data_IF_306538001708
#
_entry.id   IF_306538001708
#
_cell.length_a   1.000
_cell.length_b   1.000
_cell.length_c   1.000
_cell.angle_alpha   90.00
_cell.angle_beta   90.00
_cell.angle_gamma   90.00
#
_symmetry.space_group_name_H-M   'P 1'
#
loop_
_entity.id
_entity.type
_entity.pdbx_description
1 polymer ?
#
# COMPACT_ATOMS: atom_id res chain seq x y z
N UNK A 1 -4.02 4.97 24.04
CA UNK A 1 -2.66 4.00 23.53
C UNK A 1 -1.65 5.58 23.50
N UNK A 2 -1.54 7.13 22.91
CA UNK A 2 -0.96 7.68 22.79
C UNK A 2 -0.10 7.91 21.39
N UNK A 3 -1.15 7.13 20.65
CA UNK A 3 -1.00 6.92 18.92
C UNK A 3 -1.93 8.19 18.34
N UNK A 4 -0.77 8.95 17.54
CA UNK A 4 -1.56 9.93 16.64
C UNK A 4 -1.62 9.33 15.49
N UNK A 5 -2.97 9.81 14.90
CA UNK A 5 -3.02 9.00 13.40
C UNK A 5 -3.49 10.65 12.97
N UNK A 6 -3.00 10.58 11.74
CA UNK A 6 -2.93 11.57 10.23
C UNK A 6 -3.73 10.64 9.24
N UNK A 7 -5.08 10.87 8.69
CA UNK A 7 -5.37 10.53 7.86
C UNK A 7 -5.30 11.28 6.24
N UNK A 8 -4.72 10.98 5.41
CA UNK A 8 -3.94 11.32 4.38
C UNK A 8 -4.99 11.50 2.76
N UNK A 9 -5.86 12.59 2.36
CA UNK A 9 -6.23 12.91 0.93
C UNK A 9 -5.49 12.84 0.44
N UNK A 10 -5.46 12.47 -0.54
CA UNK A 10 -4.78 12.24 -1.89
C UNK A 10 -5.61 12.28 -3.39
N UNK A 11 -4.97 12.68 -4.56
CA UNK A 11 -5.89 13.08 -5.80
C UNK A 11 -6.16 11.66 -5.79
N UNK A 12 -7.25 11.06 -6.44
CA UNK A 12 -7.65 9.94 -6.65
C UNK A 12 -8.44 9.85 -8.59
N UNK A 13 -7.99 8.84 -9.35
CA UNK A 13 -9.03 9.37 -10.78
C UNK A 13 -10.06 9.37 -10.25
N UNK A 14 -10.72 9.93 -11.82
CA UNK A 14 -12.06 9.96 -12.03
C UNK A 14 -12.45 10.00 -13.72
N UNK A 15 -13.44 9.65 -13.98
CA UNK A 15 -14.10 9.70 -15.15
C UNK A 15 -13.07 10.69 -16.50
N UNK A 16 -13.32 11.45 -15.93
CA UNK A 16 -12.82 13.09 -16.31
C UNK A 16 -11.39 13.26 -16.01
N UNK A 17 -10.72 12.86 -14.88
CA UNK A 17 -9.35 12.92 -15.35
C UNK A 17 -8.35 11.71 -14.73
N UNK A 18 -7.66 11.12 -15.76
CA UNK A 18 -6.81 9.85 -16.20
C UNK A 18 -5.38 10.64 -15.72
N UNK A 19 -4.34 9.32 -15.31
CA UNK A 19 -3.13 9.59 -15.74
C UNK A 19 -2.80 10.07 -14.47
N UNK A 20 -3.18 10.56 -13.32
CA UNK A 20 -2.95 11.13 -12.14
C UNK A 20 -2.22 10.89 -10.90
N UNK A 21 -1.49 9.56 -11.11
CA UNK A 21 -0.29 8.86 -10.49
C UNK A 21 0.61 9.58 -10.10
N UNK A 22 1.14 10.44 -10.77
CA UNK A 22 2.02 11.85 -10.32
C UNK A 22 1.52 12.86 -8.68
N UNK A 23 0.24 13.11 -9.36
CA UNK A 23 -0.59 13.88 -8.39
C UNK A 23 -0.84 12.86 -7.03
N UNK A 24 -0.91 12.06 -7.38
CA UNK A 24 -1.35 10.96 -6.31
C UNK A 24 -0.39 10.44 -5.55
N UNK A 25 0.90 10.20 -6.04
CA UNK A 25 2.35 10.07 -5.29
C UNK A 25 2.88 11.19 -4.44
N UNK A 26 2.63 12.54 -5.39
CA UNK A 26 3.17 13.85 -4.87
C UNK A 26 2.40 14.01 -3.54
N UNK A 27 1.00 13.87 -3.51
CA UNK A 27 0.01 14.22 -2.44
C UNK A 27 0.83 13.31 -1.51
N UNK A 28 1.01 12.39 -1.62
CA UNK A 28 1.21 10.99 0.06
C UNK A 28 2.67 11.51 0.04
N UNK A 29 3.80 11.59 -0.66
CA UNK A 29 5.19 11.68 -0.49
C UNK A 29 5.01 13.36 0.25
N UNK A 30 4.41 14.23 -0.13
CA UNK A 30 4.10 15.37 0.55
C UNK A 30 3.85 15.41 1.79
N UNK A 31 2.35 14.78 2.45
CA UNK A 31 1.73 14.38 3.38
C UNK A 31 2.90 13.97 4.49
N UNK A 32 3.45 12.97 3.64
CA UNK A 32 4.70 12.26 4.71
C UNK A 32 5.66 12.93 5.29
N UNK A 33 5.88 14.07 4.67
CA UNK A 33 7.56 15.44 4.28
C UNK A 33 6.56 16.33 5.71
N UNK A 34 5.46 16.24 5.49
CA UNK A 34 4.95 17.19 6.93
C UNK A 34 4.85 17.05 7.45
N UNK A 35 4.58 15.35 8.03
CA UNK A 35 4.89 14.77 9.83
C UNK A 35 6.03 15.87 10.48
N UNK A 36 7.57 15.75 9.59
CA UNK A 36 8.75 16.45 10.47
C UNK A 36 8.21 17.29 11.04
N UNK A 37 7.10 18.36 10.89
CA UNK A 37 6.90 19.72 10.77
C UNK A 37 6.31 19.68 12.23
N UNK A 38 5.28 18.73 12.29
CA UNK A 38 4.11 18.84 13.32
C UNK A 38 4.82 18.77 14.74
N UNK A 39 4.23 19.37 15.79
CA UNK A 39 4.76 19.28 17.09
C UNK A 39 4.39 18.20 17.96
N UNK A 40 5.31 17.70 18.66
CA UNK A 40 5.20 16.35 19.12
C UNK A 40 5.16 15.17 18.59
N UNK A 41 5.47 15.16 17.20
CA UNK A 41 5.18 13.77 16.62
C UNK A 41 6.96 13.46 16.38
N UNK A 42 6.95 12.22 16.56
CA UNK A 42 8.55 11.41 16.33
C UNK A 42 8.21 11.06 15.30
N UNK A 43 9.26 11.13 14.13
CA UNK A 43 8.95 11.04 12.45
C UNK A 43 9.90 9.14 12.36
N UNK A 44 10.38 9.33 13.34
CA UNK A 44 11.60 8.13 13.54
C UNK A 44 11.11 6.97 13.90
N UNK A 45 9.63 6.80 14.69
CA UNK A 45 8.56 6.41 14.94
C UNK A 45 6.79 5.99 14.49
N UNK A 46 7.02 6.83 13.31
CA UNK A 46 5.89 6.76 12.76
C UNK A 46 5.97 5.80 11.95
N UNK A 47 4.45 5.57 11.64
CA UNK A 47 4.17 4.04 10.55
C UNK A 47 3.52 5.06 9.31
N UNK A 48 3.56 4.02 8.34
CA UNK A 48 2.75 4.51 7.18
C UNK A 48 1.50 3.03 6.90
N UNK A 49 0.11 3.46 6.68
CA UNK A 49 -0.90 2.42 6.32
C UNK A 49 -1.42 2.72 5.67
N UNK A 50 -1.96 1.72 4.37
CA UNK A 50 -3.28 1.92 3.66
C UNK A 50 -3.68 0.54 3.43
N UNK A 51 -4.66 0.63 2.81
CA UNK A 51 -5.50 -0.19 2.56
C UNK A 51 -6.18 -0.75 0.60
N UNK A 52 -5.83 -1.40 0.31
CA UNK A 52 -6.42 -2.07 -1.23
C UNK A 52 -5.14 -1.02 -1.78
N UNK A 53 -5.73 -0.03 -2.65
CA UNK A 53 -4.91 1.43 -3.37
C UNK A 53 -4.10 2.22 -2.62
N UNK A 54 -4.39 2.28 -1.16
CA UNK A 54 -3.96 2.62 -0.21
C UNK A 54 -3.05 2.10 -0.28
N UNK A 55 -2.65 0.71 0.71
CA UNK A 55 -1.65 -0.49 0.88
C UNK A 55 -0.75 -0.15 -0.67
N UNK A 56 -0.89 -0.61 -1.87
CA UNK A 56 0.02 -0.21 -2.64
C UNK A 56 1.46 1.41 -2.59
N UNK A 57 -0.02 2.31 -2.17
CA UNK A 57 0.79 3.93 -1.98
C UNK A 57 1.93 3.53 -0.92
N UNK A 58 1.10 3.03 0.32
CA UNK A 58 2.34 2.93 1.50
C UNK A 58 3.68 2.25 1.04
N UNK A 59 3.35 1.67 0.54
CA UNK A 59 4.64 0.20 -0.60
C UNK A 59 5.24 1.15 -1.41
N UNK A 60 4.78 2.01 -1.81
CA UNK A 60 5.60 2.85 -2.79
C UNK A 60 6.25 3.98 -2.07
N UNK A 61 5.87 4.81 -0.69
CA UNK A 61 6.00 5.71 -0.25
C UNK A 61 7.24 4.71 0.81
N UNK A 62 7.18 3.72 1.07
CA UNK A 62 8.08 2.83 1.54
C UNK A 62 9.44 2.41 0.60
N UNK A 63 9.67 2.60 -0.76
CA UNK A 63 10.67 2.23 -1.58
C UNK A 63 10.77 3.81 -2.05
N UNK A 64 10.26 4.85 -2.37
CA UNK A 64 10.83 5.77 -2.37
C UNK A 64 10.73 7.60 -1.71
N UNK A 65 10.05 7.07 -0.71
CA UNK A 65 10.10 8.46 0.43
C UNK A 65 11.70 9.21 0.60
N UNK A 66 11.74 10.06 0.62
CA UNK A 66 12.80 10.71 1.04
C UNK A 66 13.26 10.24 2.56
N UNK A 67 12.04 9.62 3.62
CA UNK A 67 12.40 9.51 4.72
C UNK A 67 11.79 7.92 4.98
N UNK A 68 12.11 6.64 5.08
CA UNK A 68 11.67 5.85 5.20
C UNK A 68 10.83 6.39 6.71
N UNK A 69 9.37 5.23 6.64
CA UNK A 69 9.04 5.34 7.83
C UNK A 69 9.27 4.17 8.30
N UNK A 70 9.46 4.45 10.05
CA UNK A 70 9.58 3.05 11.19
C UNK A 70 9.01 1.88 10.52
N UNK A 71 7.66 1.48 10.13
CA UNK A 71 7.09 0.42 9.24
C UNK A 71 6.28 0.81 7.84
N UNK A 72 6.03 0.15 7.26
CA UNK A 72 5.10 0.50 5.99
C UNK A 72 3.82 -0.81 6.36
N UNK A 73 2.63 -0.75 6.67
CA UNK A 73 1.52 -1.34 6.83
C UNK A 73 0.85 -1.45 5.65
N UNK A 74 0.60 -2.49 4.90
CA UNK A 74 -0.03 -2.46 3.65
C UNK A 74 -0.78 -3.62 3.77
N UNK A 75 -2.37 -3.48 3.89
CA UNK A 75 -3.31 -4.11 4.34
C UNK A 75 -3.97 -4.43 2.49
N UNK A 76 -4.43 -5.77 2.20
CA UNK A 76 -5.06 -6.36 0.97
C UNK A 76 -4.39 -5.56 -0.30
N UNK A 77 -3.08 -5.38 -0.11
CA UNK A 77 -2.42 -4.17 -1.16
C UNK A 77 -2.69 -4.89 -2.44
N UNK A 78 -2.74 -3.43 -3.83
CA UNK A 78 -2.45 -3.95 -4.78
C UNK A 78 -1.03 -3.92 -5.06
N UNK A 79 -0.45 -5.62 -5.20
CA UNK A 79 1.58 -4.94 -4.98
C UNK A 79 2.16 -5.63 -6.95
N UNK A 80 1.33 -6.37 -7.66
CA UNK A 80 1.74 -6.40 -9.03
C UNK A 80 0.58 -5.58 -9.69
N UNK A 81 0.96 -4.43 -10.37
CA UNK A 81 -0.43 -3.57 -11.18
C UNK A 81 -0.08 -4.00 -12.66
N UNK A 82 0.73 -4.88 -13.27
CA UNK A 82 0.44 -5.55 -14.52
C UNK A 82 -0.53 -6.98 -14.49
N UNK A 83 -0.18 -7.52 -13.47
CA UNK A 83 -1.01 -8.67 -13.08
C UNK A 83 -1.90 -8.63 -12.62
N UNK A 84 -2.68 -6.83 -11.73
CA UNK A 84 -3.48 -6.52 -11.81
C UNK A 84 -4.52 -5.72 -13.25
N UNK A 85 -3.61 -5.70 -13.56
CA UNK A 85 -4.94 -4.91 -15.29
C UNK A 85 -4.95 -6.66 -16.30
N UNK A 86 -3.81 -7.47 -16.40
CA UNK A 86 -4.52 -7.95 -17.01
C UNK A 86 -5.26 -9.28 -16.27
N UNK A 87 -5.60 -9.27 -15.31
CA UNK A 87 -6.64 -10.03 -13.99
C UNK A 87 -7.90 -9.01 -14.44
N UNK A 88 -7.79 -7.74 -14.77
CA UNK A 88 -8.88 -6.99 -15.00
C UNK A 88 -9.45 -6.49 -12.95
N UNK A 89 -8.75 -6.22 -12.52
CA UNK A 89 -9.05 -6.38 -10.70
C UNK A 89 -10.02 -4.68 -10.63
N UNK A 90 -10.98 -4.79 -10.49
CA UNK A 90 -11.54 -4.05 -9.58
C UNK A 90 -13.22 -3.93 -11.16
N UNK A 91 -14.54 -2.90 -10.89
CA UNK A 91 -15.38 -3.08 -10.77
C UNK A 91 -15.46 -3.30 -12.47
N UNK A 92 -14.35 -1.69 -13.16
CA UNK A 92 -14.52 -1.97 -14.50
C UNK A 92 -13.34 -2.39 -15.45
N UNK A 93 -12.58 -2.94 -14.45
CA UNK A 93 -11.29 -3.62 -14.66
C UNK A 93 -10.36 -2.63 -16.00
N UNK A 94 -10.34 -2.07 -15.84
CA UNK A 94 -9.37 -1.19 -16.06
C UNK A 94 -8.95 0.52 -15.24
N UNK A 95 -9.13 0.42 -13.52
CA UNK A 95 -8.83 1.37 -12.73
C UNK A 95 -7.37 1.40 -12.60
N UNK A 96 -6.22 0.48 -13.18
CA UNK A 96 -4.80 0.61 -12.56
C UNK A 96 -4.53 1.55 -14.32
N UNK A 97 -5.22 1.29 -14.95
CA UNK A 97 -4.76 2.19 -16.54
C UNK A 97 -5.28 3.34 -16.56
N UNK A 98 -6.28 3.46 -16.17
CA UNK A 98 -6.63 4.94 -15.71
C UNK A 98 -6.11 5.84 -14.76
N UNK A 99 -5.47 4.98 -13.74
CA UNK A 99 -4.32 5.92 -12.75
C UNK A 99 -3.63 6.39 -13.29
N UNK A 100 -2.83 5.08 -13.80
CA UNK A 100 -1.45 5.25 -14.69
C UNK A 100 -1.61 6.45 -15.88
N UNK A 101 -2.50 6.00 -17.06
CA UNK A 101 -3.03 6.77 -17.74
C UNK A 101 -2.68 6.50 -19.41
N UNK A 102 -1.83 5.00 -19.05
CA UNK A 102 -1.49 4.30 -20.38
C UNK A 102 -1.47 2.88 -20.15
N UNK A 103 -1.21 2.10 -20.84
CA UNK A 103 -0.99 1.24 -21.43
C UNK A 103 0.41 0.38 -20.34
N UNK A 104 0.73 -1.07 -19.96
CA UNK A 104 1.97 -1.39 -20.12
C UNK A 104 2.88 -1.62 -20.94
N UNK A 105 2.17 -2.11 -22.28
CA UNK A 105 2.80 -2.07 -23.51
C UNK A 105 3.43 -0.80 -24.18
N UNK A 106 2.90 0.41 -23.64
CA UNK A 106 3.00 1.92 -24.47
C UNK A 106 4.03 2.04 -23.20
N UNK A 107 4.18 2.34 -22.13
CA UNK A 107 5.12 2.76 -21.50
C UNK A 107 5.36 1.91 -19.72
N UNK A 108 6.13 0.44 -20.29
CA UNK A 108 6.50 -0.21 -19.74
C UNK A 108 7.75 0.41 -18.34
N UNK A 109 8.56 0.96 -18.82
CA UNK A 109 9.55 1.46 -17.86
C UNK A 109 7.86 2.57 -16.61
N UNK A 110 7.48 3.54 -17.16
CA UNK A 110 6.63 4.05 -16.02
C UNK A 110 5.76 3.04 -14.89
N UNK A 111 5.28 1.61 -15.67
CA UNK A 111 4.70 0.58 -14.99
C UNK A 111 5.35 -0.20 -13.98
N UNK A 112 6.82 -0.44 -14.50
CA UNK A 112 7.83 -0.81 -13.21
C UNK A 112 7.87 -0.11 -12.52
N UNK A 113 8.31 1.28 -12.78
CA UNK A 113 8.68 2.53 -11.72
C UNK A 113 7.61 2.65 -10.38
N UNK A 114 5.97 2.12 -10.60
CA UNK A 114 5.28 2.76 -9.91
C UNK A 114 4.56 1.26 -9.77
N UNK A 115 5.07 0.09 -9.84
CA UNK A 115 5.06 -1.68 -9.64
C UNK A 115 5.69 -1.69 -8.25
N UNK A 116 4.81 -2.29 -7.19
CA UNK A 116 5.49 -2.19 -5.76
C UNK A 116 6.17 -3.40 -6.10
N UNK A 117 6.07 -4.46 -6.87
CA UNK A 117 7.06 -5.20 -6.88
C UNK A 117 7.84 -5.23 -7.22
N UNK A 118 8.29 -4.33 -8.38
CA UNK A 118 9.72 -4.20 -8.80
C UNK A 118 10.49 -3.32 -7.88
N UNK A 119 9.50 -2.04 -6.47
CA UNK A 119 10.52 -1.31 -5.87
C UNK A 119 10.85 -1.98 -4.63
N UNK A 120 11.60 -2.18 -4.42
CA UNK A 120 12.07 -2.69 -2.83
C UNK A 120 11.99 -1.57 -1.75
N UNK A 121 11.36 -2.12 -0.14
CA UNK A 121 10.93 -1.18 0.28
C UNK A 121 12.45 -0.33 0.96
N UNK A 122 12.54 0.39 1.81
CA UNK A 122 13.70 0.66 2.38
C UNK A 122 13.51 0.34 3.86
N UNK A 123 12.27 0.23 4.19
CA UNK A 123 11.57 -0.16 5.71
C UNK A 123 11.25 -1.39 5.99
N UNK A 124 10.80 -2.14 7.10
CA UNK A 124 10.04 -3.37 7.22
C UNK A 124 8.67 -3.02 6.84
N UNK A 125 8.15 -4.10 6.53
CA UNK A 125 6.83 -4.19 5.71
C UNK A 125 6.20 -5.18 6.60
N UNK A 126 5.14 -4.56 7.20
CA UNK A 126 3.55 -5.65 7.22
C UNK A 126 2.80 -5.68 6.13
N UNK A 127 2.52 -6.86 5.88
CA UNK A 127 1.90 -7.05 4.62
C UNK A 127 0.94 -8.40 5.64
N UNK A 128 -0.78 -7.30 5.83
CA UNK A 128 -1.99 -8.14 5.77
C UNK A 128 -2.62 -8.33 4.83
N UNK A 129 -3.37 -9.57 4.74
CA UNK A 129 -3.97 -10.02 3.73
C UNK A 129 -5.47 -10.52 4.21
N UNK A 130 -6.51 -10.55 3.75
CA UNK A 130 -7.83 -11.46 4.04
C UNK A 130 -7.76 -12.91 3.52
N UNK A 131 -8.12 -13.94 3.59
CA UNK A 131 -7.86 -15.22 2.68
C UNK A 131 -9.20 -15.72 1.80
N UNK A 132 -10.38 -14.81 2.37
CA UNK A 132 -11.40 -14.94 1.64
C UNK A 132 -11.95 -13.56 0.61
N UNK A 133 -10.84 -12.77 0.75
CA UNK A 133 -10.33 -11.43 0.11
C UNK A 133 -10.77 -11.50 -1.64
N UNK A 134 -12.16 -11.39 -2.51
CA UNK A 134 -12.40 -11.21 -3.52
C UNK A 134 -12.24 -10.21 -4.35
N UNK A 135 -11.69 -9.02 -3.83
CA UNK A 135 -11.44 -8.13 -4.64
C UNK A 135 -9.93 -8.31 -4.90
N UNK A 136 -9.05 -8.51 -4.78
CA UNK A 136 -7.77 -8.62 -4.36
C UNK A 136 -7.29 -10.03 -3.78
N UNK A 137 -7.17 -10.49 -5.18
CA UNK A 137 -6.19 -12.23 -4.84
C UNK A 137 -5.22 -12.41 -3.82
N UNK A 138 -4.57 -12.73 -2.24
CA UNK A 138 -4.02 -12.71 -1.76
C UNK A 138 -2.49 -13.21 -2.36
N UNK A 139 -2.75 -13.72 -3.37
CA UNK A 139 -1.44 -14.14 -4.54
C UNK A 139 -0.58 -12.66 -5.11
N UNK A 140 -1.40 -11.71 -4.82
CA UNK A 140 -0.94 -9.99 -5.06
C UNK A 140 0.22 -10.24 -3.70
N UNK A 141 0.09 -10.18 -2.57
CA UNK A 141 0.85 -10.08 -1.25
C UNK A 141 1.28 -11.26 -1.25
N UNK A 142 1.23 -12.30 -1.43
CA UNK A 142 2.44 -13.63 -1.28
C UNK A 142 3.17 -13.27 -2.11
N UNK A 143 3.15 -12.92 -3.66
CA UNK A 143 4.15 -12.43 -4.68
C UNK A 143 5.42 -11.61 -4.53
N UNK A 144 4.01 -10.72 -4.01
CA UNK A 144 5.28 -9.16 -3.17
C UNK A 144 6.09 -9.77 -2.23
N UNK A 145 5.78 -10.28 -0.82
CA UNK A 145 6.41 -11.04 0.22
C UNK A 145 7.14 -11.74 0.07
N UNK A 146 7.17 -13.35 -1.62
CA UNK A 146 8.43 -13.93 -1.67
C UNK A 146 9.63 -13.25 -2.77
N UNK A 147 8.93 -12.17 -3.49
CA UNK A 147 9.82 -11.59 -4.11
C UNK A 147 10.92 -10.33 -3.62
N UNK A 148 10.02 -9.86 -2.83
CA UNK A 148 10.95 -8.45 -1.47
C UNK A 148 11.95 -9.70 -0.26
N UNK A 149 11.54 -10.41 0.28
CA UNK A 149 12.37 -11.48 1.17
C UNK A 149 13.35 -11.95 -0.03
N UNK A 150 13.09 -12.46 -1.06
CA UNK A 150 14.25 -12.88 -1.76
C UNK A 150 15.28 -11.92 -2.77
N UNK A 151 14.97 -10.31 -2.38
CA UNK A 151 15.86 -9.03 -2.53
C UNK A 151 16.67 -8.65 -0.84
N UNK A 152 15.72 -9.27 -0.35
CA UNK A 152 16.52 -8.92 1.05
C UNK A 152 16.20 -8.12 1.96
N UNK A 153 14.78 -7.42 1.88
CA UNK A 153 13.82 -6.75 2.19
C UNK A 153 13.34 -7.64 3.93
N UNK A 154 13.04 -7.00 4.92
CA UNK A 154 12.12 -7.55 5.63
C UNK A 154 10.80 -7.71 5.35
N UNK A 155 10.12 -8.43 4.70
CA UNK A 155 8.39 -8.82 5.16
C UNK A 155 8.08 -9.49 6.26
N UNK A 156 6.94 -9.18 6.94
CA UNK A 156 6.31 -9.80 7.88
C UNK A 156 5.42 -10.28 7.01
N UNK A 157 4.19 -11.29 7.27
CA UNK A 157 3.25 -11.64 6.71
C UNK A 157 1.95 -12.09 8.06
N UNK A 158 0.81 -11.15 7.72
CA UNK A 158 -0.55 -11.74 8.51
C UNK A 158 -1.36 -11.99 7.40
N UNK A 159 -1.87 -13.49 8.05
CA UNK A 159 -2.95 -13.84 6.93
C UNK A 159 -4.27 -13.91 7.86
N UNK A 160 -5.46 -13.21 7.80
CA UNK A 160 -6.73 -13.14 8.40
C UNK A 160 -7.80 -13.89 7.36
N UNK A 161 -8.36 -14.80 8.11
CA UNK A 161 -9.56 -15.54 7.62
C UNK A 161 -10.84 -14.47 6.74
N UNK A 162 -11.33 -13.46 6.80
CA UNK A 162 -11.79 -12.16 6.75
C UNK A 162 -11.72 -11.95 5.02
N UNK A 163 -12.40 -10.99 4.95
CA UNK A 163 -12.59 -10.40 3.30
C UNK A 163 -11.68 -9.39 3.09
N UNK A 164 -11.69 -8.57 2.09
CA UNK A 164 -11.10 -7.41 1.97
C UNK A 164 -10.95 -6.18 2.80
N UNK A 165 -12.96 -6.39 3.05
CA UNK A 165 -13.59 -5.04 3.89
C UNK A 165 -13.74 -5.10 5.38
N UNK A 166 -13.35 -6.88 5.63
CA UNK A 166 -13.42 -6.93 7.47
C UNK A 166 -11.76 -6.92 8.22
N UNK A 167 -10.84 -7.09 7.11
CA UNK A 167 -10.16 -6.84 7.93
C UNK A 167 -9.55 -4.60 8.27
N UNK A 168 -10.63 -4.10 7.42
CA UNK A 168 -10.28 -2.80 7.85
C UNK A 168 -11.69 -2.95 8.98
N UNK A 169 -12.42 -3.61 9.43
CA UNK A 169 -14.04 -3.17 10.20
C UNK A 169 -13.10 -3.26 11.36
N UNK A 170 -12.99 -2.10 11.66
CA UNK A 170 -12.78 -2.27 13.61
C UNK A 170 -13.36 -2.63 14.57
N UNK A 171 -14.55 -3.42 14.28
CA UNK A 171 -15.77 -4.19 14.93
C UNK A 171 -15.00 -5.85 14.86
N UNK A 172 -14.28 -6.03 14.25
CA UNK A 172 -14.23 -7.61 13.35
C UNK A 172 -13.20 -8.08 14.43
N UNK A 173 -13.30 -9.50 14.87
CA UNK A 173 -11.95 -10.07 15.24
C UNK A 173 -10.61 -10.12 14.20
N UNK A 174 -10.77 -9.74 13.17
CA UNK A 174 -9.38 -9.47 12.73
C UNK A 174 -8.81 -8.26 12.76
N UNK A 175 -9.53 -7.35 12.77
CA UNK A 175 -8.60 -6.33 13.07
C UNK A 175 -8.43 -6.12 14.50
N UNK A 176 -8.67 -7.23 15.62
CA UNK A 176 -7.95 -7.11 16.96
C UNK A 176 -6.70 -7.69 16.94
N UNK A 177 -7.02 -8.98 15.83
CA UNK A 177 -5.47 -9.53 15.68
C UNK A 177 -4.52 -8.71 14.91
N UNK A 178 -5.06 -8.03 13.96
CA UNK A 178 -3.88 -6.96 13.20
C UNK A 178 -3.80 -5.84 14.17
N UNK A 179 -4.61 -5.39 14.40
CA UNK A 179 -4.01 -4.21 15.72
C UNK A 179 -3.07 -4.36 17.02
N UNK A 180 -3.13 -6.12 16.93
CA UNK A 180 -2.34 -6.46 18.27
C UNK A 180 -1.00 -6.48 17.72
N UNK A 181 -1.05 -6.59 16.53
CA UNK A 181 0.49 -7.31 15.43
C UNK A 181 1.10 -6.08 15.13
N UNK A 182 0.02 -4.89 14.98
CA UNK A 182 0.97 -3.52 15.05
C UNK A 182 1.17 -3.16 15.98
N UNK A 183 0.81 -3.15 17.45
CA UNK A 183 1.03 -2.58 18.34
C UNK A 183 2.47 -3.35 18.70
N UNK A 184 2.38 -4.84 18.68
CA UNK A 184 3.83 -5.40 19.33
C UNK A 184 5.38 -4.55 18.36
N UNK A 185 5.14 -3.79 17.22
CA UNK A 185 6.00 -2.76 16.95
C UNK A 185 6.56 -1.34 17.37
N UNK A 186 5.59 -1.29 18.30
CA UNK A 186 5.74 0.17 19.02
C UNK A 186 6.67 0.07 20.63
#
# INVERSE_FOLDING_TARGET
AGIAAWNVEFKRWSENDQGVWMDTLSDVLRAWGQLALLPGIDIMRSMVMGHSAGGQLALLLAAKGERKPWLAIAQSPITDLVGADHAKLSDDGDAVRRWIGCSPEENPELWSNLNPVDNPPMSPVLIIHGEADDEVPISQSETYARVMTAKGADVQKLWLPGDHFTIIDVASDDWLVELNAILDWL
#
